data_IF_238638322643
#
_entry.id   IF_238638322643
#
_cell.length_a   1.000
_cell.length_b   1.000
_cell.length_c   1.000
_cell.angle_alpha   90.00
_cell.angle_beta   90.00
_cell.angle_gamma   90.00
#
_symmetry.space_group_name_H-M   'P 1'
#
loop_
_entity.id
_entity.type
_entity.pdbx_description
1 polymer ?
#
# COMPACT_ATOMS: atom_id res chain seq x y z
N UNK A 1 -5.51 -16.24 6.79
CA UNK A 1 -5.07 -14.89 6.81
C UNK A 1 -5.58 -13.91 7.34
N UNK A 2 -5.08 -12.52 8.29
CA UNK A 2 -5.93 -11.82 8.52
C UNK A 2 -4.60 -10.53 8.35
N UNK A 3 -5.63 -9.09 8.37
CA UNK A 3 -5.05 -8.00 9.00
C UNK A 3 -5.26 -7.96 10.01
N UNK A 4 -4.22 -7.41 10.94
CA UNK A 4 -4.55 -7.29 12.61
C UNK A 4 -3.67 -5.98 13.04
N UNK A 5 -4.05 -5.42 14.12
CA UNK A 5 -3.48 -3.96 14.68
C UNK A 5 -2.83 -4.59 15.64
N UNK A 6 -1.56 -3.78 16.13
CA UNK A 6 -0.58 -3.87 16.77
C UNK A 6 -0.15 -2.94 17.59
N UNK A 7 0.01 -2.81 19.05
CA UNK A 7 0.78 -1.93 19.79
C UNK A 7 1.86 -2.12 19.88
N UNK A 8 3.04 -1.18 19.52
CA UNK A 8 4.57 -0.83 19.63
C UNK A 8 4.54 -1.28 21.44
N UNK A 9 4.81 -1.80 21.73
CA UNK A 9 5.40 -1.34 23.62
C UNK A 9 6.37 -0.53 23.35
N UNK A 10 5.91 0.69 24.44
CA UNK A 10 6.78 1.81 24.86
C UNK A 10 7.75 1.99 25.29
N UNK A 11 8.16 1.04 26.34
CA UNK A 11 9.83 0.27 26.55
C UNK A 11 10.38 0.07 25.83
N UNK A 12 9.76 -1.27 24.61
CA UNK A 12 10.79 -2.14 24.11
C UNK A 12 10.37 -2.18 22.39
N UNK A 13 10.72 -0.94 21.54
CA UNK A 13 10.12 -0.89 20.19
C UNK A 13 10.17 -2.52 19.55
N UNK A 14 11.60 -2.80 19.75
CA UNK A 14 10.80 -4.17 19.20
C UNK A 14 9.93 -5.17 19.14
N UNK A 15 9.12 -4.99 20.19
CA UNK A 15 8.20 -5.96 20.89
C UNK A 15 6.73 -5.28 20.13
N UNK A 16 5.95 -6.36 19.49
CA UNK A 16 4.72 -5.72 19.19
C UNK A 16 3.68 -7.14 19.56
N UNK A 17 2.84 -6.22 20.08
CA UNK A 17 2.05 -6.78 20.91
C UNK A 17 0.74 -6.19 20.40
N UNK A 18 0.42 -7.83 19.58
CA UNK A 18 -0.82 -8.22 19.08
C UNK A 18 -2.32 -7.41 19.90
N UNK A 19 -2.98 -6.61 18.96
CA UNK A 19 -4.24 -6.17 20.38
C UNK A 19 -5.67 -6.78 19.21
N UNK A 20 -5.73 -6.59 18.21
CA UNK A 20 -7.47 -7.03 17.59
C UNK A 20 -7.13 -7.42 15.84
N UNK A 21 -7.79 -8.79 15.71
CA UNK A 21 -8.09 -8.84 14.31
C UNK A 21 -9.04 -7.89 13.95
N UNK A 22 -8.39 -7.33 12.12
CA UNK A 22 -9.27 -6.00 11.99
C UNK A 22 -10.62 -6.64 10.54
N UNK A 23 -9.65 -7.58 9.95
CA UNK A 23 -10.05 -8.32 8.71
C UNK A 23 -9.68 -9.90 9.07
N UNK A 24 -10.35 -11.00 8.06
CA UNK A 24 -10.06 -12.60 8.20
C UNK A 24 -10.49 -13.03 6.47
N UNK A 25 -10.10 -13.95 6.16
CA UNK A 25 -10.72 -14.68 5.16
C UNK A 25 -10.30 -14.31 4.06
N UNK A 26 -9.16 -13.22 3.81
CA UNK A 26 -8.37 -12.95 2.30
C UNK A 26 -7.11 -12.66 2.27
N UNK A 27 -6.30 -13.39 1.71
CA UNK A 27 -4.50 -12.65 1.71
C UNK A 27 -4.54 -11.15 1.73
N UNK A 28 -5.34 -10.33 1.85
CA UNK A 28 -4.50 -8.67 2.18
C UNK A 28 -3.33 -8.45 2.44
N UNK A 29 -2.80 -7.37 1.23
CA UNK A 29 -1.94 -6.82 1.42
C UNK A 29 -2.00 -5.34 1.29
N UNK A 30 -0.98 -4.56 1.61
CA UNK A 30 -0.79 -3.32 1.88
C UNK A 30 -1.73 -2.34 2.14
N UNK A 31 -2.29 -2.91 3.44
CA UNK A 31 -3.41 -2.61 4.34
C UNK A 31 -2.93 -1.28 4.84
N UNK A 32 -3.51 -0.18 4.73
CA UNK A 32 -3.65 1.54 5.30
C UNK A 32 -4.92 1.83 6.12
N UNK A 33 -4.69 2.11 6.83
CA UNK A 33 -6.32 3.03 7.38
C UNK A 33 -6.23 4.73 7.69
N UNK A 34 -6.99 5.24 7.60
CA UNK A 34 -6.78 6.96 7.65
C UNK A 34 -8.09 6.98 8.44
N UNK A 35 -8.31 8.10 8.82
CA UNK A 35 -9.43 8.53 9.87
C UNK A 35 -9.61 9.95 9.00
N UNK A 36 -11.23 9.97 8.24
CA UNK A 36 -11.66 10.51 7.52
C UNK A 36 -13.09 10.91 7.87
N UNK A 37 -13.20 12.15 7.88
CA UNK A 37 -15.26 12.06 8.67
C UNK A 37 -15.37 11.27 9.07
N UNK A 38 -15.16 11.65 10.21
CA UNK A 38 -15.58 10.88 11.52
C UNK A 38 -15.48 8.93 11.92
N UNK A 39 -15.18 8.47 10.42
CA UNK A 39 -14.88 6.87 10.53
C UNK A 39 -13.20 6.53 10.45
N UNK A 40 -12.94 5.44 10.77
CA UNK A 40 -11.51 4.61 9.92
C UNK A 40 -11.76 3.91 9.13
N UNK A 41 -11.54 4.57 7.83
CA UNK A 41 -11.42 3.98 6.34
C UNK A 41 -10.37 2.86 6.58
N UNK A 42 -10.08 1.69 6.19
CA UNK A 42 -8.95 0.59 5.58
C UNK A 42 -9.44 0.40 4.02
N UNK A 43 -8.12 0.60 3.39
CA UNK A 43 -7.73 0.17 2.09
C UNK A 43 -7.12 -0.90 1.70
N UNK A 44 -7.02 -1.63 0.92
CA UNK A 44 -6.48 -3.22 1.00
C UNK A 44 -6.41 -3.92 -0.25
N UNK A 45 -5.38 -4.62 -0.79
CA UNK A 45 -5.42 -5.45 -1.67
C UNK A 45 -5.32 -6.68 -1.66
N UNK A 46 -5.43 -7.49 -2.15
CA UNK A 46 -5.65 -9.32 -2.83
C UNK A 46 -4.14 -9.37 -3.82
N UNK A 47 -3.11 -10.17 -3.36
CA UNK A 47 -2.68 -10.59 -4.73
C UNK A 47 -3.06 -11.18 -5.68
N UNK A 48 -2.62 -11.42 -6.60
CA UNK A 48 -3.60 -11.90 -8.10
C UNK A 48 -4.48 -10.91 -8.68
N UNK A 49 -5.49 -10.13 -7.79
CA UNK A 49 -7.01 -9.45 -7.92
C UNK A 49 -6.21 -8.24 -8.53
N UNK A 50 -5.63 -7.93 -9.42
CA UNK A 50 -4.56 -6.87 -9.47
C UNK A 50 -5.78 -5.72 -10.50
N UNK A 51 -7.30 -5.53 -10.14
CA UNK A 51 -8.24 -4.70 -10.69
C UNK A 51 -9.11 -4.50 -9.50
N UNK A 52 -8.96 -5.25 -8.36
CA UNK A 52 -9.97 -4.90 -7.33
C UNK A 52 -9.59 -4.46 -5.81
N UNK A 53 -9.93 -3.57 -5.86
CA UNK A 53 -9.70 -2.75 -4.21
C UNK A 53 -10.77 -3.00 -3.21
N UNK A 54 -9.73 -3.12 -2.30
CA UNK A 54 -11.13 -3.53 -0.73
C UNK A 54 -10.98 -2.36 -0.08
N UNK A 55 -12.09 -1.77 0.44
CA UNK A 55 -12.07 -1.01 1.20
C UNK A 55 -13.30 -1.09 2.34
N UNK A 56 -12.69 -1.17 3.65
CA UNK A 56 -13.83 -1.05 4.90
C UNK A 56 -13.77 0.03 5.75
N UNK A 57 -14.91 0.12 6.41
CA UNK A 57 -15.07 1.60 7.56
C UNK A 57 -15.36 0.85 8.80
N UNK A 58 -15.13 1.77 9.82
CA UNK A 58 -15.42 1.59 11.50
C UNK A 58 -15.86 2.53 12.14
N UNK A 59 -16.18 3.01 13.13
CA UNK A 59 -16.33 3.72 14.40
C UNK A 59 -15.18 4.30 14.82
N UNK A 60 -14.38 2.69 14.90
CA UNK A 60 -13.17 2.70 15.57
C UNK A 60 -12.15 2.06 15.34
N UNK A 61 -11.03 2.29 15.92
CA UNK A 61 -9.69 2.06 14.95
C UNK A 61 -9.57 0.46 15.45
N UNK A 62 -9.81 -0.10 15.98
CA UNK A 62 -9.79 -1.40 16.78
C UNK A 62 -10.96 -2.31 16.57
N UNK A 63 -12.03 -1.99 15.80
CA UNK A 63 -12.94 -2.87 15.51
C UNK A 63 -14.17 -2.44 14.67
N UNK A 64 -15.02 -3.70 14.28
CA UNK A 64 -16.49 -3.30 13.71
C UNK A 64 -16.52 -3.16 12.35
N UNK A 65 -14.65 -3.58 11.67
CA UNK A 65 -14.90 -3.22 9.92
C UNK A 65 -16.45 -4.01 9.35
N UNK A 66 -16.57 -2.63 8.56
CA UNK A 66 -17.83 -3.61 7.71
C UNK A 66 -17.10 -3.21 6.33
N UNK A 67 -17.59 -3.90 5.49
CA UNK A 67 -17.26 -3.80 3.63
C UNK A 67 -18.11 -2.96 3.63
N UNK A 68 -17.44 -2.00 2.37
CA UNK A 68 -18.32 -1.16 1.73
C UNK A 68 -18.71 -1.40 0.88
N UNK A 69 -20.03 -0.82 0.29
CA UNK A 69 -20.97 -1.66 -0.24
C UNK A 69 -21.02 -2.12 -1.68
N UNK A 70 -19.75 -1.34 -2.42
CA UNK A 70 -19.03 -1.86 -3.59
C UNK A 70 -17.82 -2.76 -3.68
N UNK A 71 -17.42 -3.39 -2.06
CA UNK A 71 -16.78 -4.59 -2.47
C UNK A 71 -16.65 -5.83 -3.10
N UNK A 72 -15.92 -5.95 -4.15
CA UNK A 72 -14.68 -5.53 -4.19
C UNK A 72 -14.79 -4.24 -5.42
N UNK A 73 -14.36 -2.58 -5.25
CA UNK A 73 -14.09 -2.07 -6.31
C UNK A 73 -13.61 -2.34 -7.05
N UNK A 74 -14.02 -1.95 -8.46
CA UNK A 74 -13.56 -2.04 -9.47
C UNK A 74 -12.35 -0.86 -9.84
N UNK A 75 -11.07 -0.77 -10.15
CA UNK A 75 -10.20 0.25 -10.67
C UNK A 75 -9.75 -0.17 -11.77
N UNK A 76 -8.40 0.35 -12.77
CA UNK A 76 -7.75 0.22 -13.04
C UNK A 76 -6.56 -0.14 -12.49
N UNK A 77 -5.72 -1.56 -13.57
CA UNK A 77 -4.68 -2.08 -12.50
C UNK A 77 -4.04 -1.01 -11.81
N UNK A 78 -3.27 -0.12 -12.57
CA UNK A 78 -2.17 1.05 -12.01
C UNK A 78 -3.13 1.81 -10.95
N UNK A 79 -3.88 1.67 -10.40
CA UNK A 79 -4.69 2.17 -9.12
C UNK A 79 -5.12 0.93 -8.40
N UNK A 80 -4.57 -0.05 -8.74
CA UNK A 80 -5.16 -0.94 -7.43
C UNK A 80 -4.55 -0.91 -6.43
N UNK A 81 -2.95 -1.15 -6.47
CA UNK A 81 -2.37 -1.59 -5.78
C UNK A 81 -1.60 -0.29 -4.67
N UNK A 82 -2.06 -0.54 -3.65
CA UNK A 82 -0.91 0.62 -2.91
C UNK A 82 0.02 0.74 -2.62
N UNK A 83 0.66 2.01 -2.72
CA UNK A 83 2.11 2.73 -2.91
C UNK A 83 2.52 3.23 -1.28
N UNK A 84 1.77 2.99 -0.69
CA UNK A 84 2.38 3.97 1.05
C UNK A 84 0.76 4.08 1.59
N UNK A 85 0.88 4.47 2.58
CA UNK A 85 -0.75 5.12 3.24
C UNK A 85 -1.33 6.22 2.72
N UNK A 86 -2.57 5.90 2.81
CA UNK A 86 -3.25 7.73 2.46
C UNK A 86 -2.89 8.78 3.13
N UNK A 87 -3.32 9.86 2.56
CA UNK A 87 -2.62 10.88 3.32
C UNK A 87 -3.75 12.44 2.99
N UNK A 88 -3.59 13.22 3.80
CA UNK A 88 -4.46 14.36 3.72
C UNK A 88 -3.34 15.29 2.99
N UNK A 89 -3.60 16.22 2.43
CA UNK A 89 -2.98 17.35 2.29
C UNK A 89 -4.47 18.72 2.06
N UNK A 90 -4.35 19.93 2.36
CA UNK A 90 -4.73 21.22 1.93
C UNK A 90 -6.72 19.75 2.42
N UNK A 91 -6.91 19.73 3.18
CA UNK A 91 -8.14 19.30 3.52
C UNK A 91 -8.92 17.93 2.79
N UNK A 92 -7.72 17.97 1.76
CA UNK A 92 -8.02 16.85 0.96
C UNK A 92 -7.60 15.48 0.95
N UNK A 93 -8.31 14.32 0.51
CA UNK A 93 -7.53 12.68 0.36
C UNK A 93 -7.11 12.57 -0.68
N UNK A 94 -6.17 11.94 -0.32
CA UNK A 94 -5.26 10.93 -1.29
C UNK A 94 -5.23 9.73 -1.16
N UNK A 95 -4.51 8.85 -2.28
CA UNK A 95 -4.55 7.74 -2.36
C UNK A 95 -3.18 7.56 -3.24
N UNK A 96 -2.04 7.11 -2.97
CA UNK A 96 -0.68 6.47 -3.59
C UNK A 96 -0.76 5.32 -4.12
N UNK A 97 -0.68 5.34 -5.82
CA UNK A 97 -0.80 3.64 -6.38
C UNK A 97 0.11 3.38 -6.64
N UNK A 98 0.65 2.28 -7.40
CA UNK A 98 1.74 1.56 -8.11
C UNK A 98 1.11 1.87 -9.22
N UNK A 99 1.93 1.92 -10.02
CA UNK A 99 1.42 1.88 -11.86
C UNK A 99 2.93 0.81 -12.55
N UNK A 100 2.38 -0.50 -12.37
CA UNK A 100 2.96 -1.52 -13.08
C UNK A 100 3.16 -1.50 -14.36
N UNK A 101 2.38 -0.97 -15.37
CA UNK A 101 1.88 -0.87 -16.33
C UNK A 101 3.02 -0.83 -17.54
N UNK A 102 4.64 -0.64 -16.59
CA UNK A 102 5.79 -1.13 -17.68
C UNK A 102 6.25 -2.14 -16.91
N UNK A 103 6.70 -2.24 -15.55
CA UNK A 103 7.28 -3.13 -14.76
C UNK A 103 6.77 -2.74 -13.50
N UNK A 104 6.79 -3.88 -12.80
CA UNK A 104 6.43 -3.85 -11.29
C UNK A 104 7.23 -2.84 -10.54
N UNK A 105 6.22 -1.87 -9.51
CA UNK A 105 6.85 -0.40 -9.13
C UNK A 105 7.37 0.20 -10.17
N UNK A 106 6.63 0.44 -10.96
CA UNK A 106 7.77 1.42 -12.21
C UNK A 106 7.22 2.96 -11.94
N UNK A 107 6.64 3.35 -11.26
CA UNK A 107 5.54 4.38 -11.27
C UNK A 107 4.82 4.83 -9.69
N UNK A 108 4.41 6.06 -8.97
CA UNK A 108 4.35 5.47 -8.11
C UNK A 108 2.13 6.97 -9.02
N UNK A 109 1.11 6.90 -8.84
CA UNK A 109 -0.04 7.70 -8.88
C UNK A 109 -0.35 8.15 -7.86
N UNK A 110 -0.53 9.70 -7.83
CA UNK A 110 -1.48 10.34 -6.91
C UNK A 110 -2.56 10.65 -7.28
N UNK A 111 -3.27 9.89 -6.12
CA UNK A 111 -5.24 9.90 -6.55
C UNK A 111 -5.62 10.85 -5.74
N UNK A 112 -6.44 11.46 -6.10
CA UNK A 112 -7.21 12.26 -5.40
C UNK A 112 -8.81 11.44 -5.11
N UNK A 113 -9.24 11.35 -3.82
CA UNK A 113 -10.54 10.55 -3.63
C UNK A 113 -11.43 11.66 -3.82
N UNK A 114 -12.14 11.58 -4.30
CA UNK A 114 -13.04 12.81 -4.82
C UNK A 114 -14.42 12.64 -3.87
N UNK A 115 -14.94 11.41 -3.72
CA UNK A 115 -15.86 10.92 -2.68
C UNK A 115 -15.91 9.82 -2.39
N UNK A 116 -16.14 9.29 -0.96
CA UNK A 116 -16.14 7.96 0.01
C UNK A 116 -16.80 8.62 0.96
N UNK A 117 -17.62 7.54 1.05
CA UNK A 117 -18.90 7.06 1.91
C UNK A 117 -19.28 5.87 1.64
N UNK A 118 -20.04 4.83 2.63
CA UNK A 118 -20.52 3.63 3.08
C UNK A 118 -20.51 2.79 1.61
N UNK A 119 -21.21 3.83 0.67
CA UNK A 119 -22.49 3.02 -0.16
C UNK A 119 -21.80 3.66 -1.60
N UNK A 120 -20.59 4.83 -1.57
CA UNK A 120 -19.91 5.29 -2.96
C UNK A 120 -18.36 5.73 -2.70
N UNK A 121 -17.67 5.46 -3.95
CA UNK A 121 -16.14 5.43 -4.05
C UNK A 121 -16.09 6.40 -5.47
N UNK A 122 -15.21 7.21 -5.43
CA UNK A 122 -14.99 7.88 -6.77
C UNK A 122 -13.45 8.63 -6.25
N UNK A 123 -12.46 8.15 -7.15
CA UNK A 123 -10.81 8.90 -7.31
C UNK A 123 -10.82 9.17 -8.68
N UNK A 124 -10.24 9.95 -9.01
CA UNK A 124 -9.06 10.62 -10.16
C UNK A 124 -7.94 10.82 -9.65
N UNK A 125 -7.01 10.18 -11.09
CA UNK A 125 -5.42 10.54 -11.19
C UNK A 125 -4.92 11.96 -11.26
N UNK A 126 -4.46 12.60 -10.11
CA UNK A 126 -4.06 14.06 -10.23
C UNK A 126 -2.52 13.66 -11.16
N UNK A 127 -1.58 13.44 -10.19
CA UNK A 127 -0.39 13.25 -11.22
C UNK A 127 0.46 11.89 -10.93
N UNK A 128 1.80 11.65 -11.80
CA UNK A 128 2.52 10.57 -12.10
C UNK A 128 3.76 10.75 -11.27
N UNK A 129 4.66 10.38 -10.75
CA UNK A 129 6.06 10.49 -10.30
C UNK A 129 6.74 9.06 -10.66
N UNK A 130 7.70 10.15 -11.50
CA UNK A 130 8.74 9.11 -11.99
C UNK A 130 10.00 8.62 -11.30
N UNK A 131 10.20 7.86 -11.94
CA UNK A 131 11.99 7.32 -11.06
C UNK A 131 12.65 8.28 -11.34
N UNK A 132 13.57 8.72 -10.75
CA UNK A 132 15.00 9.80 -11.10
C UNK A 132 15.73 8.64 -11.55
N UNK A 133 16.52 9.43 -12.92
CA UNK A 133 17.28 9.08 -13.53
C UNK A 133 18.09 7.27 -12.61
N UNK A 134 18.43 8.41 -11.83
CA UNK A 134 19.68 7.32 -10.95
C UNK A 134 19.55 5.78 -10.61
N UNK A 135 17.63 5.91 -9.93
CA UNK A 135 17.04 4.82 -9.82
C UNK A 135 15.92 4.68 -10.94
N UNK A 136 16.24 4.30 -11.79
CA UNK A 136 15.46 4.42 -13.56
C UNK A 136 14.59 2.64 -13.42
N UNK A 137 15.06 1.48 -12.74
CA UNK A 137 14.17 0.46 -12.42
C UNK A 137 13.23 0.65 -11.66
N UNK A 138 12.78 1.29 -10.98
CA UNK A 138 11.44 1.81 -10.11
C UNK A 138 11.58 2.33 -9.16
N UNK A 139 9.77 2.75 -8.83
CA UNK A 139 9.59 3.76 -7.59
C UNK A 139 8.07 2.69 -6.85
N UNK A 140 8.07 2.30 -6.00
CA UNK A 140 6.56 1.64 -5.87
C UNK A 140 6.73 2.06 -4.47
N UNK A 141 6.80 3.01 -3.89
CA UNK A 141 6.92 3.25 -1.94
C UNK A 141 7.07 4.72 -2.02
N UNK A 142 5.84 5.10 -1.43
CA UNK A 142 6.35 6.77 -0.75
C UNK A 142 5.43 7.08 0.46
N UNK A 143 6.63 7.79 1.41
CA UNK A 143 5.86 7.80 2.70
C UNK A 143 5.99 9.55 2.89
N UNK A 144 5.18 10.23 3.81
CA UNK A 144 4.85 11.62 3.62
C UNK A 144 5.34 12.14 5.22
N UNK A 145 5.54 12.92 5.75
CA UNK A 145 5.81 13.54 6.94
C UNK A 145 5.23 15.29 6.67
N UNK A 146 5.34 15.96 7.40
CA UNK A 146 4.78 17.31 7.93
C UNK A 146 6.07 18.26 6.30
N UNK A 147 7.27 17.73 6.66
CA UNK A 147 7.67 18.32 5.89
C UNK A 147 8.90 18.08 4.74
N UNK A 148 8.31 16.62 5.01
CA UNK A 148 9.43 15.77 3.84
C UNK A 148 8.70 14.61 3.05
N UNK A 149 9.21 14.28 2.09
CA UNK A 149 8.90 12.87 1.38
C UNK A 149 9.71 12.31 1.24
N UNK A 150 9.38 10.40 1.34
CA UNK A 150 10.58 9.30 1.46
C UNK A 150 9.41 8.74 0.26
N UNK A 151 10.74 8.41 -0.65
CA UNK A 151 10.29 7.71 -1.93
C UNK A 151 11.29 6.68 -1.91
N UNK A 152 10.72 5.16 -2.21
CA UNK A 152 11.55 4.25 -2.63
C UNK A 152 12.22 4.66 -4.20
N UNK A 153 13.61 3.94 -3.97
CA UNK A 153 14.13 3.69 -5.74
C UNK A 153 15.18 2.73 -6.19
N UNK A 154 14.69 1.84 -6.93
CA UNK A 154 15.18 0.54 -7.75
C UNK A 154 16.36 0.72 -9.09
N UNK A 155 17.67 0.65 -8.59
CA UNK A 155 18.38 0.94 -9.90
C UNK A 155 19.25 -0.81 -10.12
N UNK A 156 19.19 -0.93 -11.74
CA UNK A 156 20.41 -1.67 -11.33
C UNK A 156 21.52 -2.00 -11.36
N UNK A 157 22.15 -2.86 -10.47
CA UNK A 157 23.60 -2.77 -10.12
C UNK A 157 24.16 -4.13 -10.71
N UNK A 158 25.28 -3.89 -11.51
CA UNK A 158 25.95 -5.32 -12.74
C UNK A 158 26.82 -5.76 -11.27
N UNK A 159 27.23 -6.60 -11.03
CA UNK A 159 28.00 -7.24 -10.11
C UNK A 159 29.01 -7.94 -11.05
N UNK A 160 30.26 -8.22 -11.09
CA UNK A 160 31.23 -9.08 -11.54
C UNK A 160 30.61 -10.40 -10.66
N UNK A 161 30.71 -10.41 -9.71
CA UNK A 161 30.35 -11.41 -8.33
C UNK A 161 29.11 -12.52 -8.70
N UNK A 162 27.84 -11.50 -9.62
CA UNK A 162 26.78 -12.27 -10.08
C UNK A 162 26.85 -13.30 -10.48
N UNK A 163 27.05 -14.14 -11.20
CA UNK A 163 27.49 -15.65 -11.63
C UNK A 163 27.44 -16.35 -10.02
N UNK A 164 28.86 -15.77 -9.33
CA UNK A 164 28.91 -16.79 -8.27
C UNK A 164 27.63 -16.99 -7.14
N UNK A 165 27.49 -14.97 -7.03
CA UNK A 165 25.79 -15.59 -6.17
C UNK A 165 24.64 -15.89 -6.26
N UNK A 166 24.72 -16.22 -7.97
CA UNK A 166 23.27 -17.03 -8.40
C UNK A 166 23.88 -18.69 -7.63
N UNK A 167 24.89 -18.67 -8.25
CA UNK A 167 25.36 -20.57 -8.13
C UNK A 167 25.30 -20.81 -6.57
N UNK A 168 25.68 -19.29 -5.74
CA UNK A 168 25.14 -20.22 -3.84
C UNK A 168 24.42 -20.16 -3.78
N UNK A 169 23.02 -19.65 -4.47
CA UNK A 169 21.52 -19.49 -4.05
C UNK A 169 21.20 -20.71 -4.32
N UNK A 170 21.45 -21.03 -5.75
CA UNK A 170 21.05 -22.47 -6.25
C UNK A 170 21.46 -23.96 -5.30
N UNK A 171 22.85 -23.96 -4.74
CA UNK A 171 23.11 -24.58 -3.62
C UNK A 171 22.03 -24.88 -2.18
N UNK A 172 22.41 -23.29 -1.83
CA UNK A 172 21.38 -23.58 -0.51
C UNK A 172 19.95 -23.72 -0.72
N UNK A 173 19.19 -23.64 -2.17
CA UNK A 173 17.94 -24.09 -2.45
C UNK A 173 18.13 -25.65 -2.39
N UNK A 174 18.45 -26.47 -2.80
CA UNK A 174 18.51 -27.94 -2.97
C UNK A 174 19.39 -28.36 -1.87
N UNK A 175 19.36 -27.60 -0.75
CA UNK A 175 20.17 -28.62 0.61
C UNK A 175 18.84 -28.00 1.67
#
# INVERSE_FOLDING_TARGET
MEVALYKVDAENPEKLVKKKVLLKGKAFVDSSIIFFQNQYWLFTSVPGENTHLYVYHSDTLDGGYKGHQLNPIRVKKEHCRAAGKLFMFQSELYRATQNPTHKYGGSIIINKIELLNESSFQESPLFEIMPHKKYSEGLHNISFTETMIVVDGKRKVISPFMPFKKLIRKIKQNT
#
